data_IF_475514410249
#
_entry.id   IF_475514410249
#
_cell.length_a   1.000
_cell.length_b   1.000
_cell.length_c   1.000
_cell.angle_alpha   90.00
_cell.angle_beta   90.00
_cell.angle_gamma   90.00
#
_symmetry.space_group_name_H-M   'P 1'
#
loop_
_entity.id
_entity.type
_entity.pdbx_description
1 polymer ?
#
# COMPACT_ATOMS: atom_id res chain seq x y z
N UNK A 1 38.05 -44.89 43.68
CA UNK A 1 38.39 -43.74 44.15
C UNK A 1 38.17 -42.56 43.25
N UNK A 2 36.41 -42.51 42.53
CA UNK A 2 36.63 -40.56 41.77
C UNK A 2 34.64 -41.17 41.92
N UNK A 3 33.84 -40.45 42.76
CA UNK A 3 32.10 -40.86 42.34
C UNK A 3 32.12 -39.07 41.38
N UNK A 4 31.77 -39.76 40.71
CA UNK A 4 31.24 -38.68 39.88
C UNK A 4 30.08 -38.17 40.34
N UNK A 5 29.61 -37.34 40.98
CA UNK A 5 28.56 -36.56 41.17
C UNK A 5 27.56 -36.39 40.21
N UNK A 6 26.98 -37.26 39.88
CA UNK A 6 25.61 -36.88 38.74
C UNK A 6 25.38 -35.32 39.56
N UNK A 7 25.02 -33.96 39.05
CA UNK A 7 24.18 -32.71 39.49
C UNK A 7 23.12 -32.92 38.92
N UNK A 8 22.36 -32.36 40.25
CA UNK A 8 20.65 -32.05 40.27
C UNK A 8 20.32 -31.23 38.61
N UNK A 9 21.35 -30.58 37.73
CA UNK A 9 20.66 -29.90 36.22
C UNK A 9 19.95 -30.53 35.88
N UNK A 10 20.18 -32.07 35.05
CA UNK A 10 19.31 -32.78 34.44
C UNK A 10 18.01 -32.74 34.81
N UNK A 11 17.23 -32.57 36.16
CA UNK A 11 16.01 -32.78 36.80
C UNK A 11 15.21 -31.59 36.66
N UNK A 12 16.29 -30.64 36.75
CA UNK A 12 15.27 -28.79 36.46
C UNK A 12 15.07 -28.67 35.34
N UNK A 13 15.77 -28.73 34.24
CA UNK A 13 15.43 -28.92 33.14
C UNK A 13 14.64 -29.75 32.18
N UNK A 14 13.90 -30.56 33.23
CA UNK A 14 12.82 -31.78 32.63
C UNK A 14 11.61 -31.29 33.35
N UNK A 15 11.81 -30.73 34.54
CA UNK A 15 10.79 -29.96 35.06
C UNK A 15 9.99 -28.40 34.73
N UNK A 16 10.85 -27.71 34.52
CA UNK A 16 11.45 -27.01 33.47
C UNK A 16 10.04 -27.09 32.34
N UNK A 17 10.58 -27.43 31.30
CA UNK A 17 9.77 -27.97 29.74
C UNK A 17 8.74 -28.59 30.16
N UNK A 18 7.92 -29.17 31.29
CA UNK A 18 6.58 -29.55 31.68
C UNK A 18 5.63 -28.81 31.78
N UNK A 19 6.23 -27.75 33.09
CA UNK A 19 5.32 -26.76 33.13
C UNK A 19 5.34 -25.52 31.77
N UNK A 20 5.54 -25.56 31.17
CA UNK A 20 5.55 -24.57 29.91
C UNK A 20 4.95 -24.91 28.99
N UNK A 21 4.84 -26.56 29.21
CA UNK A 21 3.87 -27.41 28.26
C UNK A 21 2.51 -27.08 28.49
N UNK A 22 2.14 -26.76 29.66
CA UNK A 22 1.03 -26.52 30.78
C UNK A 22 -0.07 -25.18 30.10
N UNK A 23 0.68 -24.27 29.42
CA UNK A 23 -0.66 -23.33 28.63
C UNK A 23 -0.58 -23.56 27.32
N UNK A 24 -0.84 -24.80 27.01
CA UNK A 24 -1.48 -24.65 25.72
C UNK A 24 -3.05 -25.34 25.64
N UNK A 25 -4.07 -24.32 26.09
CA UNK A 25 -5.01 -24.82 25.59
C UNK A 25 -5.37 -24.55 24.24
N UNK A 26 -6.11 -25.80 23.63
CA UNK A 26 -5.53 -26.38 22.07
C UNK A 26 -6.37 -25.20 21.34
N UNK A 27 -6.23 -23.56 21.74
CA UNK A 27 -6.80 -22.92 20.92
C UNK A 27 -5.93 -22.28 19.70
N UNK A 28 -5.85 -21.78 18.61
CA UNK A 28 -5.57 -21.21 17.67
C UNK A 28 -6.00 -19.93 17.42
N UNK A 29 -4.37 -18.85 18.04
CA UNK A 29 -4.65 -17.55 17.55
C UNK A 29 -5.28 -17.13 16.42
N UNK A 30 -6.35 -16.71 15.99
CA UNK A 30 -6.69 -16.16 14.82
C UNK A 30 -6.06 -14.49 14.21
N UNK A 31 -5.70 -14.29 13.87
CA UNK A 31 -5.32 -12.49 13.41
C UNK A 31 -5.58 -12.20 11.77
N UNK A 32 -6.96 -11.52 11.71
CA UNK A 32 -7.17 -10.96 10.42
C UNK A 32 -6.93 -9.54 9.80
N UNK A 33 -6.39 -9.24 9.11
CA UNK A 33 -6.29 -7.54 8.58
C UNK A 33 -6.65 -7.29 7.15
N UNK A 34 -6.45 -6.54 6.69
CA UNK A 34 -6.39 -5.97 5.67
C UNK A 34 -6.35 -4.63 5.28
N UNK A 35 -6.10 -4.51 3.50
CA UNK A 35 -5.56 -3.28 2.86
C UNK A 35 -4.72 -2.84 1.87
N UNK A 36 -3.58 -1.88 2.30
CA UNK A 36 -2.97 -1.74 0.95
C UNK A 36 -2.49 -3.18 0.31
N UNK A 37 -2.00 -3.05 -0.91
CA UNK A 37 -1.18 -3.62 -1.47
C UNK A 37 0.26 -4.06 -1.89
N UNK A 38 0.74 -2.78 -1.78
CA UNK A 38 1.97 -2.34 -1.27
C UNK A 38 1.97 -2.17 0.39
N UNK A 39 2.62 -2.60 1.11
CA UNK A 39 3.75 -4.13 0.64
C UNK A 39 3.11 -5.35 1.44
N UNK A 40 1.85 -5.97 0.59
CA UNK A 40 1.38 -7.06 0.83
C UNK A 40 2.07 -8.36 0.95
N UNK A 41 3.12 -8.60 -0.14
CA UNK A 41 3.91 -9.51 0.02
C UNK A 41 4.78 -9.67 1.08
N UNK A 42 5.55 -8.17 1.70
CA UNK A 42 6.60 -8.14 2.69
C UNK A 42 5.51 -8.39 4.59
N UNK A 43 4.08 -8.03 4.26
CA UNK A 43 3.25 -8.31 5.64
C UNK A 43 2.81 -9.65 5.43
N UNK A 44 2.82 -10.40 4.24
CA UNK A 44 2.20 -12.26 4.03
C UNK A 44 3.42 -13.35 4.36
N UNK A 45 4.98 -12.47 3.95
CA UNK A 45 6.65 -13.52 4.71
C UNK A 45 6.46 -12.53 6.02
N UNK A 46 6.20 -11.83 6.46
CA UNK A 46 6.16 -11.16 8.06
C UNK A 46 5.29 -12.47 8.83
N UNK A 47 3.78 -12.73 8.56
CA UNK A 47 3.15 -13.35 9.02
C UNK A 47 2.92 -15.27 8.97
N UNK A 48 3.97 -15.57 7.86
CA UNK A 48 4.75 -16.67 7.72
C UNK A 48 5.72 -17.05 8.55
N UNK A 49 6.92 -16.20 8.78
CA UNK A 49 7.65 -16.28 9.47
C UNK A 49 7.00 -16.29 11.13
N UNK A 50 6.06 -15.44 11.61
CA UNK A 50 5.30 -15.42 12.66
C UNK A 50 4.83 -16.66 13.29
N UNK A 51 3.76 -17.25 12.41
CA UNK A 51 2.76 -18.44 12.04
C UNK A 51 4.11 -19.63 12.64
N UNK A 52 5.71 -19.74 11.67
CA UNK A 52 6.34 -20.81 12.02
C UNK A 52 7.34 -20.37 13.15
N UNK A 53 7.25 -19.54 13.45
CA UNK A 53 8.13 -19.34 14.68
C UNK A 53 7.81 -19.47 16.22
N UNK A 54 6.23 -19.05 16.15
CA UNK A 54 5.40 -18.91 17.32
C UNK A 54 5.27 -20.29 18.44
N UNK A 55 5.70 -20.05 19.50
CA UNK A 55 5.34 -21.14 20.51
C UNK A 55 4.05 -21.69 20.40
N UNK A 56 3.55 -20.91 20.41
CA UNK A 56 1.45 -20.44 20.06
C UNK A 56 0.88 -20.93 18.84
N UNK A 57 0.05 -21.82 18.51
CA UNK A 57 -0.76 -22.04 17.38
C UNK A 57 -1.00 -20.79 16.82
N UNK A 58 -0.76 -20.20 15.59
CA UNK A 58 -1.46 -18.86 15.47
C UNK A 58 -1.86 -18.98 13.70
N UNK A 59 -2.52 -18.56 13.51
CA UNK A 59 -3.08 -18.35 11.99
C UNK A 59 -3.31 -16.92 11.81
N UNK A 60 -2.84 -16.16 10.61
CA UNK A 60 -2.53 -15.03 10.67
C UNK A 60 -2.81 -14.98 9.07
N UNK A 61 -3.69 -13.76 8.70
CA UNK A 61 -4.40 -14.19 7.30
C UNK A 61 -4.50 -12.05 6.82
N UNK A 62 -4.07 -11.69 5.71
CA UNK A 62 -4.19 -10.55 5.27
C UNK A 62 -4.47 -10.66 3.86
N UNK A 63 -5.50 -9.69 3.67
CA UNK A 63 -6.47 -8.96 2.44
C UNK A 63 -6.03 -7.69 1.68
N UNK A 64 -5.00 -7.91 0.62
CA UNK A 64 -4.58 -6.95 -0.50
C UNK A 64 -5.91 -6.12 -1.08
N UNK A 65 -6.44 -5.33 -0.70
CA UNK A 65 -7.17 -4.88 -0.93
C UNK A 65 -7.69 -3.07 -1.39
N UNK A 66 -6.26 -2.89 -0.86
CA UNK A 66 -6.14 -1.04 -1.10
C UNK A 66 -6.18 -0.49 0.32
N UNK A 67 -5.82 0.58 0.18
CA UNK A 67 -5.99 1.05 1.64
C UNK A 67 -7.38 1.85 1.91
N UNK A 68 -8.16 2.52 1.29
CA UNK A 68 -9.23 2.84 1.62
C UNK A 68 -10.40 1.82 2.13
N UNK A 69 -10.22 0.55 1.64
CA UNK A 69 -10.96 -0.49 1.82
C UNK A 69 -10.87 -1.40 3.38
N UNK A 70 -9.45 -1.63 3.21
CA UNK A 70 -8.71 -1.52 4.58
C UNK A 70 -9.23 -0.83 5.78
N UNK A 71 -8.76 0.46 5.60
CA UNK A 71 -9.45 1.20 6.37
C UNK A 71 -11.22 1.11 7.04
N UNK A 72 -11.78 0.82 5.88
CA UNK A 72 -13.46 0.74 5.75
C UNK A 72 -13.47 -0.55 6.61
N UNK A 73 -12.66 -1.68 6.54
CA UNK A 73 -12.96 -3.03 7.16
C UNK A 73 -12.38 -2.74 8.23
N UNK A 74 -11.51 -2.35 8.13
CA UNK A 74 -10.91 -1.95 10.29
C UNK A 74 -12.09 -0.91 11.25
N UNK A 75 -12.46 -0.02 10.69
CA UNK A 75 -13.52 0.58 11.11
C UNK A 75 -15.02 0.44 10.95
N UNK A 76 -15.18 -0.85 10.54
CA UNK A 76 -16.48 -1.32 10.58
C UNK A 76 -17.78 -0.40 10.08
N UNK A 77 -16.81 0.13 8.76
CA UNK A 77 -17.80 0.94 7.48
C UNK A 77 -18.71 0.34 6.89
N UNK A 78 -19.86 0.20 6.94
CA UNK A 78 -20.68 -0.03 5.63
C UNK A 78 -20.61 0.46 4.55
N UNK A 79 -20.02 -0.19 3.17
CA UNK A 79 -20.20 1.38 1.69
C UNK A 79 -21.35 1.31 1.60
N UNK A 80 -22.49 0.69 1.47
CA UNK A 80 -24.04 0.57 0.86
C UNK A 80 -24.73 2.01 1.45
N UNK A 81 -24.34 2.73 2.49
CA UNK A 81 -25.43 3.95 2.95
C UNK A 81 -24.77 4.85 3.62
N UNK A 82 -23.99 5.51 2.75
CA UNK A 82 -23.43 7.00 3.08
C UNK A 82 -25.16 7.68 3.60
N UNK A 83 -26.04 7.45 3.21
CA UNK A 83 -27.56 7.97 3.05
C UNK A 83 -28.26 7.42 4.20
N UNK A 84 -28.38 6.58 4.77
CA UNK A 84 -29.07 6.16 5.81
C UNK A 84 -30.00 7.30 6.92
N UNK A 85 -28.38 7.78 7.48
CA UNK A 85 -28.59 8.51 8.76
C UNK A 85 -28.37 7.65 9.58
N UNK A 86 -27.61 6.50 9.57
CA UNK A 86 -27.30 5.46 10.50
C UNK A 86 -25.57 5.49 10.28
N UNK A 87 -25.34 5.74 11.57
CA UNK A 87 -23.24 5.80 11.84
C UNK A 87 -22.62 5.18 10.42
N UNK A 88 -22.08 5.83 9.61
CA UNK A 88 -21.44 5.15 8.56
C UNK A 88 -20.54 4.08 8.73
N UNK A 89 -19.71 4.58 10.05
CA UNK A 89 -19.02 2.84 10.80
C UNK A 89 -19.71 2.28 12.09
N UNK A 90 -20.05 1.38 11.58
CA UNK A 90 -20.92 0.84 12.04
C UNK A 90 -20.33 0.27 13.93
N UNK A 91 -18.48 0.65 13.78
CA UNK A 91 -17.59 0.54 14.97
C UNK A 91 -17.40 -0.99 15.03
N UNK A 92 -17.97 -1.89 14.62
CA UNK A 92 -17.63 -3.62 14.53
C UNK A 92 -16.25 -3.71 13.44
N UNK A 93 -14.87 -3.65 13.80
CA UNK A 93 -14.00 -4.35 12.94
C UNK A 93 -14.71 -5.48 12.37
N UNK A 94 -14.39 -5.59 10.74
CA UNK A 94 -14.59 -7.08 10.17
C UNK A 94 -13.27 -7.58 10.21
N UNK A 95 -12.02 -6.97 10.73
CA UNK A 95 -10.67 -6.84 10.85
C UNK A 95 -9.90 -6.81 11.80
N UNK A 96 -8.79 -7.28 12.12
CA UNK A 96 -8.18 -7.13 13.97
C UNK A 96 -7.20 -6.11 13.71
N UNK A 97 -6.93 -5.65 12.25
CA UNK A 97 -5.74 -4.46 11.47
C UNK A 97 -6.30 -3.86 10.44
N UNK A 98 -5.94 -2.88 9.88
CA UNK A 98 -5.49 -2.67 9.07
C UNK A 98 -4.39 -1.94 8.55
N UNK A 99 -3.93 -1.99 7.03
CA UNK A 99 -2.51 -1.31 6.72
C UNK A 99 -3.07 -0.46 5.65
N UNK A 100 -2.61 0.74 5.74
CA UNK A 100 -2.18 1.65 4.61
C UNK A 100 -1.35 3.19 4.74
N UNK A 101 -0.92 3.57 3.80
CA UNK A 101 -0.18 4.72 4.17
C UNK A 101 -1.16 5.98 4.14
N UNK A 102 -2.41 5.53 3.49
CA UNK A 102 -3.47 6.74 4.37
C UNK A 102 -4.14 6.92 5.66
N UNK A 103 -3.31 7.79 6.58
CA UNK A 103 -3.56 7.87 8.10
C UNK A 103 -5.21 8.20 8.13
N UNK A 104 -5.97 7.10 8.52
CA UNK A 104 -6.86 7.23 9.48
C UNK A 104 -7.35 8.81 9.78
N UNK A 105 -8.20 9.60 9.19
CA UNK A 105 -8.82 10.54 9.63
C UNK A 105 -9.82 10.92 10.83
N UNK A 106 -9.17 12.47 11.39
CA UNK A 106 -9.31 12.46 12.85
C UNK A 106 -10.87 12.13 13.51
N UNK A 107 -11.75 12.92 12.67
CA UNK A 107 -13.09 12.56 13.25
C UNK A 107 -13.07 11.15 13.10
N UNK A 108 -12.81 10.06 12.19
CA UNK A 108 -13.66 8.48 12.53
C UNK A 108 -12.45 7.82 13.68
N UNK A 109 -10.94 8.34 13.96
CA UNK A 109 -10.17 8.00 14.72
C UNK A 109 -10.45 8.26 16.13
N UNK A 110 -11.57 9.69 16.15
CA UNK A 110 -12.33 10.19 17.42
C UNK A 110 -13.92 9.13 17.88
N UNK A 111 -14.04 9.13 16.26
CA UNK A 111 -15.78 8.19 16.66
C UNK A 111 -15.01 6.84 16.85
N UNK A 112 -14.21 5.94 16.57
CA UNK A 112 -14.10 4.77 16.99
C UNK A 112 -13.41 4.84 18.02
N UNK A 113 -12.81 5.24 18.99
CA UNK A 113 -12.13 5.18 20.20
C UNK A 113 -13.63 5.51 20.97
N UNK A 114 -14.25 6.88 20.47
CA UNK A 114 -15.49 6.75 21.77
C UNK A 114 -16.54 5.99 21.20
N UNK A 115 -16.51 5.01 20.52
CA UNK A 115 -17.54 3.75 20.05
C UNK A 115 -17.62 2.74 21.24
N UNK A 116 -16.08 2.74 21.33
CA UNK A 116 -14.62 1.63 22.07
C UNK A 116 -14.72 2.17 23.58
N UNK A 117 -15.87 3.42 24.34
CA UNK A 117 -15.55 3.63 25.26
C UNK A 117 -15.27 2.67 26.37
N UNK A 118 -14.47 2.56 26.94
CA UNK A 118 -13.68 2.90 28.29
C UNK A 118 -12.61 2.30 29.21
N UNK A 119 -11.35 2.61 28.27
CA UNK A 119 -9.80 2.49 28.34
C UNK A 119 -9.39 1.09 28.21
N UNK A 120 -10.13 0.15 27.31
CA UNK A 120 -9.69 -0.98 27.44
C UNK A 120 -8.67 -1.62 26.02
N UNK A 121 -8.72 -0.54 25.08
CA UNK A 121 -7.90 -0.11 23.83
C UNK A 121 -8.24 0.72 22.95
N UNK A 122 -7.04 1.58 22.68
CA UNK A 122 -7.27 2.83 21.68
C UNK A 122 -6.83 1.81 20.47
N UNK A 123 -7.33 2.69 18.97
CA UNK A 123 -6.76 2.14 17.88
C UNK A 123 -5.30 2.77 17.88
N UNK A 124 -4.74 2.18 17.74
CA UNK A 124 -2.57 2.56 17.41
C UNK A 124 -2.63 2.77 15.82
N UNK A 125 -1.86 3.81 15.42
CA UNK A 125 -1.11 3.78 14.33
C UNK A 125 0.39 3.30 14.33
N UNK A 126 0.43 2.28 13.59
CA UNK A 126 2.17 1.60 13.79
C UNK A 126 2.80 1.56 12.78
N UNK A 127 4.02 2.85 12.45
CA UNK A 127 5.01 2.82 11.11
C UNK A 127 5.45 1.87 11.55
N UNK A 128 5.04 0.69 10.74
CA UNK A 128 6.22 -0.81 10.08
C UNK A 128 7.20 -0.57 9.23
N UNK A 129 6.93 -0.44 7.96
CA UNK A 129 8.00 0.01 6.59
C UNK A 129 8.00 1.82 6.29
N UNK A 130 8.88 1.87 5.57
CA UNK A 130 8.94 2.56 4.71
C UNK A 130 9.57 2.30 3.36
N UNK A 131 8.40 2.63 2.41
CA UNK A 131 8.70 2.57 0.81
C UNK A 131 8.57 3.51 0.05
N UNK A 132 9.35 3.06 -0.84
CA UNK A 132 9.42 4.52 -2.13
C UNK A 132 8.29 4.34 -3.42
N UNK A 133 7.41 5.40 -3.73
CA UNK A 133 6.49 4.92 -4.88
C UNK A 133 7.64 5.14 -5.84
N UNK A 134 7.64 4.41 -7.34
CA UNK A 134 8.52 4.64 -8.28
C UNK A 134 7.64 5.00 -9.87
N UNK A 135 7.84 5.72 -10.60
CA UNK A 135 7.07 5.97 -11.86
C UNK A 135 7.86 4.62 -12.73
N UNK A 136 6.76 3.98 -13.20
CA UNK A 136 7.40 2.58 -14.33
C UNK A 136 7.07 2.83 -15.76
N UNK A 137 8.03 2.85 -16.42
CA UNK A 137 7.47 2.88 -17.97
C UNK A 137 8.47 1.08 -19.09
N UNK A 138 7.20 1.35 -20.02
CA UNK A 138 7.63 0.16 -20.85
C UNK A 138 8.13 0.83 -21.91
N UNK A 139 9.15 1.14 -22.14
CA UNK A 139 9.58 1.43 -23.71
C UNK A 139 10.95 0.37 -23.27
N UNK A 140 10.65 -0.31 -24.50
CA UNK A 140 11.75 -1.80 -24.90
C UNK A 140 13.41 -1.14 -25.03
N UNK A 141 14.58 -1.49 -24.20
CA UNK A 141 15.81 -0.86 -25.06
C UNK A 141 16.36 0.44 -23.69
N UNK A 142 15.25 0.55 -22.69
CA UNK A 142 15.82 1.16 -21.60
C UNK A 142 16.07 0.54 -20.66
N UNK A 143 17.39 0.39 -19.54
CA UNK A 143 17.35 -0.09 -18.62
C UNK A 143 16.88 0.45 -17.38
N UNK A 144 16.56 -0.07 -16.62
CA UNK A 144 16.13 -0.39 -15.21
C UNK A 144 16.88 0.37 -14.35
N UNK A 145 18.03 0.89 -13.99
CA UNK A 145 18.87 1.03 -13.45
C UNK A 145 19.34 2.81 -13.47
N UNK A 146 20.64 3.59 -12.95
CA UNK A 146 20.49 4.50 -13.24
C UNK A 146 21.25 4.76 -14.43
N UNK A 147 20.74 4.20 -15.48
CA UNK A 147 20.66 4.69 -16.91
C UNK A 147 19.21 4.22 -17.24
N UNK A 148 18.41 4.28 -16.19
CA UNK A 148 17.23 4.42 -17.07
C UNK A 148 16.56 5.82 -17.52
N UNK A 149 15.28 6.34 -18.05
CA UNK A 149 14.70 7.68 -18.33
C UNK A 149 14.54 8.85 -17.22
N UNK A 150 15.11 9.45 -17.53
CA UNK A 150 15.05 10.84 -16.60
C UNK A 150 14.62 11.39 -17.08
N UNK A 151 13.10 11.51 -15.64
CA UNK A 151 11.69 12.50 -16.03
C UNK A 151 11.97 13.34 -14.51
N UNK A 152 11.30 14.83 -14.94
CA UNK A 152 11.24 15.42 -13.72
C UNK A 152 9.62 15.41 -13.17
N UNK A 153 9.30 15.86 -11.96
CA UNK A 153 7.98 16.55 -11.42
C UNK A 153 7.28 16.59 -13.03
N UNK A 154 7.65 18.21 -12.87
CA UNK A 154 6.86 18.65 -13.99
C UNK A 154 6.42 18.19 -15.62
N UNK A 155 7.26 17.71 -15.83
CA UNK A 155 6.76 16.48 -16.89
C UNK A 155 6.15 15.00 -16.82
N UNK A 156 6.45 14.55 -15.77
CA UNK A 156 5.56 13.66 -15.15
C UNK A 156 3.94 14.18 -14.54
N UNK A 157 3.49 15.61 -14.00
CA UNK A 157 2.57 16.00 -14.15
C UNK A 157 1.82 16.34 -15.43
N UNK A 158 2.78 16.70 -16.51
CA UNK A 158 2.08 16.91 -18.01
C UNK A 158 1.66 15.91 -18.71
N UNK A 159 2.66 14.72 -18.54
CA UNK A 159 2.31 13.62 -18.98
C UNK A 159 0.98 12.77 -18.15
N UNK A 160 1.22 12.46 -17.17
CA UNK A 160 -0.31 12.68 -16.32
C UNK A 160 -1.57 13.28 -16.99
N UNK A 161 -1.21 14.62 -17.14
CA UNK A 161 -2.49 15.47 -17.24
C UNK A 161 -2.56 15.54 -18.84
N UNK A 162 -1.90 14.71 -19.64
CA UNK A 162 -1.84 14.89 -21.00
C UNK A 162 -2.05 15.90 -22.24
N UNK A 163 -1.07 16.42 -21.63
CA UNK A 163 0.10 17.55 -22.72
C UNK A 163 0.84 16.81 -22.91
N UNK A 164 1.46 15.56 -22.14
CA UNK A 164 2.91 15.22 -23.19
C UNK A 164 2.19 13.49 -23.20
N UNK A 165 2.11 13.34 -24.28
CA UNK A 165 1.57 12.42 -25.24
C UNK A 165 2.26 11.34 -26.27
N UNK A 166 3.53 11.69 -26.47
CA UNK A 166 4.46 10.91 -26.72
C UNK A 166 6.08 10.39 -26.09
N UNK A 167 6.47 9.95 -26.24
CA UNK A 167 7.93 9.96 -25.77
C UNK A 167 9.27 10.48 -26.73
N UNK A 168 8.95 10.85 -27.67
CA UNK A 168 9.82 11.71 -28.53
C UNK A 168 9.96 13.28 -28.61
N UNK A 169 8.77 13.56 -27.44
CA UNK A 169 8.30 15.03 -26.99
C UNK A 169 9.63 15.76 -26.62
N UNK A 170 10.20 16.90 -27.21
CA UNK A 170 11.35 17.59 -27.37
C UNK A 170 11.73 17.80 -25.75
N UNK A 171 11.13 17.80 -24.73
CA UNK A 171 11.18 18.50 -23.13
C UNK A 171 11.71 16.83 -22.80
N UNK A 172 10.88 15.40 -23.22
CA UNK A 172 11.91 14.40 -22.71
C UNK A 172 13.07 13.78 -23.00
N UNK A 173 12.71 14.57 -24.66
CA UNK A 173 14.29 14.47 -25.59
C UNK A 173 15.64 15.18 -25.06
N UNK A 174 15.29 16.07 -24.20
CA UNK A 174 15.90 17.39 -23.51
C UNK A 174 16.95 16.73 -22.36
N UNK A 175 16.03 16.09 -21.37
CA UNK A 175 16.26 15.33 -20.54
C UNK A 175 16.96 14.42 -20.82
N UNK A 176 17.09 13.64 -21.79
CA UNK A 176 17.32 12.14 -22.09
C UNK A 176 18.21 11.91 -23.65
N UNK A 177 19.13 13.27 -23.71
CA UNK A 177 19.80 13.77 -24.94
C UNK A 177 21.10 12.01 -25.67
N UNK A 178 21.46 11.65 -24.33
CA UNK A 178 21.71 10.31 -24.61
C UNK A 178 21.03 8.90 -25.12
N UNK A 179 19.96 8.95 -25.05
CA UNK A 179 18.68 8.07 -25.61
C UNK A 179 17.87 8.82 -26.26
N UNK A 180 18.31 9.77 -26.97
CA UNK A 180 16.99 10.71 -27.66
C UNK A 180 17.34 9.91 -29.17
N UNK A 181 18.24 9.15 -30.29
CA UNK A 181 17.74 8.54 -31.16
C UNK A 181 16.91 7.47 -30.87
N UNK A 182 16.91 6.41 -29.75
CA UNK A 182 16.46 5.44 -29.11
C UNK A 182 14.98 5.83 -29.37
N UNK A 183 14.71 6.46 -28.24
CA UNK A 183 13.62 7.43 -28.34
C UNK A 183 12.97 8.14 -29.01
N UNK A 184 13.12 8.30 -30.46
CA UNK A 184 12.72 8.85 -31.89
C UNK A 184 12.42 7.70 -32.55
N UNK A 185 13.41 6.39 -32.50
CA UNK A 185 13.08 5.58 -33.35
C UNK A 185 12.46 4.79 -32.34
N UNK A 186 12.03 4.31 -31.81
CA UNK A 186 10.51 3.94 -30.25
C UNK A 186 9.49 4.46 -31.10
N UNK A 187 9.51 6.32 -30.86
CA UNK A 187 8.61 6.56 -31.26
C UNK A 187 7.86 6.55 -32.98
N UNK A 188 8.83 6.48 -34.05
CA UNK A 188 8.14 6.26 -35.05
C UNK A 188 7.89 4.55 -35.23
N UNK A 189 8.72 3.49 -34.82
CA UNK A 189 8.27 2.32 -34.87
C UNK A 189 7.01 2.03 -34.84
N UNK A 190 6.26 2.59 -33.62
CA UNK A 190 5.32 1.75 -32.29
C UNK A 190 3.41 2.77 -32.49
N UNK A 191 3.68 3.78 -33.23
CA UNK A 191 2.28 4.85 -32.97
C UNK A 191 2.69 4.89 -31.61
N UNK A 192 3.93 4.71 -30.67
CA UNK A 192 4.03 5.21 -29.34
C UNK A 192 3.46 6.18 -29.01
N UNK A 193 2.09 6.50 -28.68
CA UNK A 193 1.48 7.66 -27.64
C UNK A 193 2.19 6.83 -26.19
N UNK A 194 2.04 7.95 -25.39
CA UNK A 194 2.42 7.68 -23.60
C UNK A 194 0.88 7.17 -23.19
N UNK A 195 0.60 6.08 -22.65
CA UNK A 195 -0.37 5.36 -22.08
C UNK A 195 -0.26 5.76 -20.70
N UNK A 196 -0.66 6.32 -19.98
CA UNK A 196 -1.10 6.41 -18.58
C UNK A 196 -2.09 5.31 -17.72
N UNK A 197 -1.37 4.38 -16.97
CA UNK A 197 -1.76 3.73 -16.82
C UNK A 197 -2.31 3.95 -15.14
N UNK A 198 -3.33 4.30 -14.63
CA UNK A 198 -3.92 4.61 -12.88
C UNK A 198 -4.31 3.74 -12.31
N UNK A 199 -4.39 3.63 -10.54
CA UNK A 199 -5.00 3.28 -9.65
C UNK A 199 -7.08 2.84 -10.12
N UNK A 200 -7.80 2.71 -9.55
CA UNK A 200 -9.27 2.91 -10.04
C UNK A 200 -9.62 3.21 -8.68
N UNK A 201 -9.63 2.41 -7.50
CA UNK A 201 -10.38 2.46 -6.41
C UNK A 201 -9.09 3.40 -5.52
N UNK A 202 -9.59 3.70 -4.21
CA UNK A 202 -8.34 4.23 -3.25
C UNK A 202 -7.10 3.56 -2.80
N UNK A 203 -6.62 4.30 -3.12
CA UNK A 203 -5.71 4.15 -3.32
C UNK A 203 -3.81 5.35 -2.70
N UNK A 204 -3.63 4.43 -1.59
CA UNK A 204 -2.07 5.13 -1.00
C UNK A 204 -1.26 5.65 -2.07
N UNK A 205 -0.82 5.00 -3.16
CA UNK A 205 0.21 5.11 -3.93
C UNK A 205 -0.58 6.63 -4.77
N UNK A 206 -1.98 6.76 -5.36
CA UNK A 206 -2.22 7.51 -5.99
C UNK A 206 -2.20 8.97 -4.95
N UNK A 207 -2.54 8.88 -3.87
CA UNK A 207 -2.41 9.51 -2.85
C UNK A 207 -1.39 10.61 -2.56
N UNK A 208 -0.44 9.74 -2.50
CA UNK A 208 0.98 10.35 -2.30
C UNK A 208 1.71 10.19 -3.58
N UNK A 209 1.62 10.07 -5.40
CA UNK A 209 1.76 10.73 -6.17
C UNK A 209 1.29 12.12 -6.86
N UNK A 210 -0.26 11.94 -5.98
CA UNK A 210 -0.73 13.10 -6.75
C UNK A 210 -0.63 14.27 -6.43
N UNK A 211 -0.06 14.05 -4.48
CA UNK A 211 0.37 14.98 -3.73
C UNK A 211 1.66 15.16 -4.15
N UNK A 212 2.88 14.44 -4.49
CA UNK A 212 3.95 14.88 -4.81
C UNK A 212 3.89 15.38 -6.03
N UNK A 213 2.96 15.49 -7.35
CA UNK A 213 2.88 16.40 -8.30
C UNK A 213 2.63 17.52 -8.12
N UNK A 214 1.57 17.37 -6.92
CA UNK A 214 1.30 19.17 -6.71
C UNK A 214 2.43 19.90 -5.83
N UNK A 215 2.59 19.32 -5.11
CA UNK A 215 3.83 19.95 -4.27
C UNK A 215 5.41 20.57 -4.92
N UNK A 216 5.86 19.45 -5.86
CA UNK A 216 6.56 20.00 -6.85
C UNK A 216 6.23 20.91 -8.31
N UNK A 217 5.07 20.84 -8.53
CA UNK A 217 4.66 21.27 -9.96
C UNK A 217 3.18 21.73 -9.92
N UNK A 218 2.75 22.67 -8.48
CA UNK A 218 1.98 23.59 -8.79
C UNK A 218 1.01 23.60 -9.60
N UNK A 219 1.84 24.32 -10.95
CA UNK A 219 1.58 25.14 -11.91
C UNK A 219 1.01 24.25 -13.17
N UNK A 220 1.38 22.51 -12.60
CA UNK A 220 0.91 21.76 -13.92
C UNK A 220 -0.08 20.93 -13.45
N UNK A 221 0.06 20.38 -11.64
CA UNK A 221 -0.95 19.89 -11.26
C UNK A 221 -1.55 20.35 -9.58
N UNK A 222 -2.92 20.98 -10.22
CA UNK A 222 -3.68 21.70 -9.23
C UNK A 222 -4.15 20.80 -8.01
N UNK A 223 -4.12 22.05 -7.22
CA UNK A 223 -4.77 21.20 -5.49
C UNK A 223 -6.13 20.12 -6.22
N UNK A 224 -6.44 20.83 -6.98
CA UNK A 224 -8.27 19.91 -7.13
C UNK A 224 -7.72 18.42 -7.79
N UNK A 225 -6.49 18.57 -8.12
CA UNK A 225 -6.00 16.78 -8.71
C UNK A 225 -5.38 16.39 -7.18
N UNK A 226 -5.38 16.33 -6.33
CA UNK A 226 -4.49 15.76 -5.13
C UNK A 226 -5.69 15.19 -4.21
N UNK A 227 -5.79 13.97 -4.07
CA UNK A 227 -6.66 12.93 -3.43
C UNK A 227 -5.76 11.53 -4.04
N UNK A 228 -6.79 10.39 -2.98
CA UNK A 228 -6.87 8.77 -3.11
C UNK A 228 -7.72 8.13 -4.20
N UNK A 229 -8.24 9.01 -4.65
CA UNK A 229 -9.31 8.50 -5.88
C UNK A 229 -9.80 10.06 -6.28
N UNK A 230 -9.29 10.48 -7.43
CA UNK A 230 -9.58 10.76 -8.74
C UNK A 230 -10.53 11.04 -9.04
N UNK A 231 -12.52 12.06 -9.55
CA UNK A 231 -13.18 11.64 -9.82
C UNK A 231 -14.18 11.59 -8.57
N UNK A 232 -13.92 11.32 -7.21
CA UNK A 232 -14.57 11.35 -6.16
C UNK A 232 -14.87 12.88 -5.92
N UNK A 233 -16.10 12.87 -5.23
CA UNK A 233 -16.77 14.46 -4.69
C UNK A 233 -15.92 15.61 -4.50
N UNK A 234 -15.82 16.45 -5.43
CA UNK A 234 -14.90 17.95 -5.05
C UNK A 234 -13.51 17.67 -5.63
N UNK A 235 -13.00 16.48 -6.49
CA UNK A 235 -11.42 16.25 -6.75
C UNK A 235 -11.93 16.34 -8.66
N UNK A 236 -10.69 17.12 -9.32
CA UNK A 236 -10.85 16.86 -10.73
C UNK A 236 -10.29 15.21 -11.24
N UNK A 237 -11.15 14.93 -12.13
CA UNK A 237 -11.32 14.18 -12.90
C UNK A 237 -9.55 13.51 -13.38
N UNK A 238 -9.42 12.39 -13.81
CA UNK A 238 -7.78 11.85 -14.42
C UNK A 238 -8.15 12.90 -15.88
N UNK A 239 -7.30 12.97 -16.80
CA UNK A 239 -7.23 13.12 -18.14
C UNK A 239 -7.71 12.11 -18.71
N UNK A 240 -8.57 12.24 -19.62
CA UNK A 240 -9.47 11.19 -20.10
C UNK A 240 -8.74 10.17 -21.16
N UNK A 241 -7.18 10.31 -21.45
CA UNK A 241 -6.61 9.83 -22.40
C UNK A 241 -5.71 8.94 -20.71
N UNK A 242 -5.92 8.99 -19.48
CA UNK A 242 -5.23 7.63 -18.46
C UNK A 242 -6.17 6.47 -18.79
N UNK A 243 -5.82 5.41 -17.88
CA UNK A 243 -6.52 3.79 -18.03
C UNK A 243 -6.81 3.52 -17.03
N UNK A 244 -7.74 3.44 -16.59
CA UNK A 244 -8.28 2.83 -15.03
C UNK A 244 -7.42 1.21 -15.34
N UNK A 245 -6.88 0.62 -14.26
CA UNK A 245 -6.24 -0.47 -14.43
C UNK A 245 -6.17 -0.83 -12.61
N UNK A 246 -6.82 -2.35 -12.32
CA UNK A 246 -6.62 -2.69 -10.84
C UNK A 246 -5.83 -3.92 -10.88
N UNK A 247 -4.83 -4.16 -9.82
CA UNK A 247 -3.42 -5.06 -9.71
C UNK A 247 -2.91 -5.23 -10.68
N UNK A 248 -1.41 -5.99 -10.55
CA UNK A 248 -0.45 -5.88 -11.79
C UNK A 248 -0.69 -6.52 -13.02
N UNK A 249 -2.02 -7.44 -13.24
CA UNK A 249 -2.17 -8.24 -14.53
C UNK A 249 -3.09 -7.17 -15.18
N UNK A 250 -3.79 -5.65 -14.98
CA UNK A 250 -4.47 -4.55 -15.68
C UNK A 250 -3.37 -3.78 -16.11
N UNK A 251 -1.67 -3.97 -15.61
CA UNK A 251 -0.44 -3.27 -16.49
C UNK A 251 -0.28 -3.74 -17.29
N UNK A 252 -0.33 -5.13 -17.73
CA UNK A 252 0.16 -5.79 -19.21
C UNK A 252 -0.33 -5.94 -20.57
N UNK A 253 -1.88 -5.00 -20.57
CA UNK A 253 -3.02 -5.30 -21.42
C UNK A 253 -2.78 -4.37 -22.15
#
# INVERSE_FOLDING_TARGET
KKDMKVHPLCTFLLAGLISVAQQVNGEVVTIHGSGTTNPSKCIWHIMSLFMERSLVATRLTYRAVGSSTGQMEFLGVNNTDENSGEDPFQHVPHTHFGAGDIPVPSAAYKALNDATNEGESNMLHLPFALSSISFFHSIPGIPDNDKGLKLNSCLLARIFDGKITRWDDPEILALNVSRGGHLKEVASRTNSGIYVARRVHGSSSTASVTKYLHEACKNEWPKSKVGSELGAKGLDEWHVRTKPCEGSGGMTE
#
